data_IF_895811069079
#
_entry.id   IF_895811069079
#
_cell.length_a   1.000
_cell.length_b   1.000
_cell.length_c   1.000
_cell.angle_alpha   90.00
_cell.angle_beta   90.00
_cell.angle_gamma   90.00
#
_symmetry.space_group_name_H-M   'P 1'
#
loop_
_entity.id
_entity.type
_entity.pdbx_description
1 polymer ?
#
# COMPACT_ATOMS: atom_id res chain seq x y z
N UNK A 1 -23.01 -29.85 -4.25
CA UNK A 1 -22.38 -30.30 -3.35
C UNK A 1 -21.53 -30.84 -3.29
N UNK A 2 -20.52 -31.17 -4.45
CA UNK A 2 -19.45 -32.22 -4.74
C UNK A 2 -17.95 -31.84 -4.95
N UNK A 3 -17.65 -30.56 -4.35
CA UNK A 3 -15.90 -29.92 -4.93
C UNK A 3 -15.69 -29.82 -3.67
N UNK A 4 -16.62 -29.64 -2.35
CA UNK A 4 -15.98 -28.88 -1.13
C UNK A 4 -15.46 -30.31 -0.37
N UNK A 5 -14.11 -29.82 0.42
CA UNK A 5 -13.57 -31.20 0.80
C UNK A 5 -14.30 -31.45 2.08
N UNK A 6 -14.35 -32.69 2.60
CA UNK A 6 -14.92 -32.98 3.76
C UNK A 6 -14.67 -32.63 5.07
N UNK A 7 -13.62 -31.80 5.26
CA UNK A 7 -12.96 -31.47 6.53
C UNK A 7 -13.58 -29.78 6.54
N UNK A 8 -13.36 -28.95 5.66
CA UNK A 8 -14.45 -27.78 5.28
C UNK A 8 -15.79 -27.66 5.72
N UNK A 9 -16.34 -29.21 4.89
CA UNK A 9 -17.78 -29.48 5.27
C UNK A 9 -18.39 -29.38 7.02
N UNK A 10 -17.03 -30.25 7.72
CA UNK A 10 -17.33 -30.62 8.90
C UNK A 10 -17.11 -29.05 9.72
N UNK A 11 -16.43 -28.39 9.08
CA UNK A 11 -15.93 -27.15 10.07
C UNK A 11 -16.99 -26.31 9.82
N UNK A 12 -17.98 -26.15 8.78
CA UNK A 12 -18.66 -25.50 8.12
C UNK A 12 -20.17 -25.57 9.31
N UNK A 13 -20.31 -27.40 9.28
CA UNK A 13 -21.17 -27.66 10.37
C UNK A 13 -20.67 -27.54 11.80
N UNK A 14 -19.95 -26.69 11.98
CA UNK A 14 -19.23 -26.85 13.49
C UNK A 14 -19.87 -25.41 13.32
N UNK A 15 -19.20 -24.41 12.68
CA UNK A 15 -19.80 -22.95 12.80
C UNK A 15 -21.72 -22.59 12.95
N UNK A 16 -22.20 -23.54 12.30
CA UNK A 16 -23.48 -23.26 12.54
C UNK A 16 -23.85 -24.02 13.56
N UNK A 17 -23.54 -25.04 14.11
CA UNK A 17 -23.98 -25.73 15.56
C UNK A 17 -23.72 -24.27 16.96
N UNK A 18 -22.74 -23.59 16.35
CA UNK A 18 -21.97 -23.21 17.59
C UNK A 18 -22.74 -21.71 17.34
N UNK A 19 -23.20 -21.32 16.52
CA UNK A 19 -24.43 -20.27 16.25
C UNK A 19 -26.01 -20.39 16.16
N UNK A 20 -26.49 -20.39 17.07
CA UNK A 20 -27.95 -20.45 16.73
C UNK A 20 -28.82 -19.62 15.89
N UNK A 21 -29.69 -20.37 14.99
CA UNK A 21 -30.35 -19.39 13.79
C UNK A 21 -29.10 -18.99 12.48
N UNK A 22 -28.14 -19.40 12.84
CA UNK A 22 -27.38 -18.76 11.60
C UNK A 22 -27.51 -19.57 9.78
N UNK A 23 -28.03 -20.88 10.21
CA UNK A 23 -28.23 -21.83 8.86
C UNK A 23 -29.56 -21.23 8.72
N UNK A 24 -30.29 -20.42 9.39
CA UNK A 24 -31.61 -20.21 8.66
C UNK A 24 -31.84 -18.38 8.30
N UNK A 25 -30.67 -18.16 8.23
CA UNK A 25 -29.94 -16.62 7.37
C UNK A 25 -29.10 -17.17 6.27
N UNK A 26 -28.25 -17.76 6.78
CA UNK A 26 -27.05 -18.26 5.77
C UNK A 26 -26.87 -19.42 5.26
N UNK A 27 -26.72 -19.72 4.44
CA UNK A 27 -26.31 -21.56 3.56
C UNK A 27 -25.15 -21.25 3.34
N UNK A 28 -24.46 -21.70 3.89
CA UNK A 28 -22.97 -22.00 3.75
C UNK A 28 -22.14 -22.51 2.92
N UNK A 29 -21.57 -22.21 2.09
CA UNK A 29 -21.13 -23.01 0.54
C UNK A 29 -19.87 -23.80 0.64
N UNK A 30 -19.07 -22.46 1.32
CA UNK A 30 -17.36 -22.92 0.60
C UNK A 30 -16.53 -22.11 1.64
N UNK A 31 -15.14 -22.36 2.39
CA UNK A 31 -14.19 -21.41 2.76
C UNK A 31 -13.42 -20.80 2.15
N UNK A 32 -13.33 -19.71 1.89
CA UNK A 32 -12.35 -19.04 1.02
C UNK A 32 -11.29 -18.20 1.38
N UNK A 33 -11.33 -18.11 3.18
CA UNK A 33 -10.07 -17.72 2.93
C UNK A 33 -9.55 -18.11 4.90
N UNK A 34 -8.05 -18.21 5.22
CA UNK A 34 -7.87 -18.35 6.43
C UNK A 34 -7.26 -17.61 6.87
N UNK A 35 -6.77 -16.66 7.94
CA UNK A 35 -5.95 -16.09 8.43
C UNK A 35 -5.65 -16.08 10.07
N UNK A 36 -4.43 -15.07 9.97
CA UNK A 36 -4.13 -15.69 11.69
C UNK A 36 -5.39 -15.06 13.04
N UNK A 37 -5.89 -14.43 12.72
CA UNK A 37 -7.32 -13.96 13.31
C UNK A 37 -8.31 -13.99 12.88
N UNK A 38 -8.86 -14.61 11.88
CA UNK A 38 -10.25 -15.26 11.38
C UNK A 38 -10.09 -15.92 10.32
N UNK A 39 -10.75 -17.01 9.64
CA UNK A 39 -11.91 -17.96 8.99
C UNK A 39 -12.87 -17.29 8.66
N UNK A 40 -12.77 -17.17 6.57
CA UNK A 40 -13.67 -16.25 6.01
C UNK A 40 -14.66 -17.72 5.19
N UNK A 41 -15.85 -17.45 5.31
CA UNK A 41 -16.41 -18.70 4.67
C UNK A 41 -17.61 -17.80 3.46
N UNK A 42 -17.98 -18.40 2.14
CA UNK A 42 -18.87 -18.06 1.25
C UNK A 42 -20.26 -18.45 1.68
N UNK A 43 -20.83 -17.79 1.92
CA UNK A 43 -22.42 -18.04 1.85
C UNK A 43 -23.76 -17.16 1.00
N UNK A 44 -24.64 -17.65 1.19
CA UNK A 44 -25.87 -17.48 0.32
C UNK A 44 -27.23 -16.53 1.38
N UNK A 45 -27.01 -15.72 1.06
CA UNK A 45 -28.16 -14.73 2.23
C UNK A 45 -29.74 -15.18 1.40
N UNK A 46 -30.26 -16.49 2.63
CA UNK A 46 -31.62 -16.72 1.93
C UNK A 46 -32.36 -16.13 2.67
N UNK A 47 -32.47 -15.08 3.27
CA UNK A 47 -33.16 -13.88 3.72
C UNK A 47 -33.74 -12.81 2.58
N UNK A 48 -32.44 -12.64 2.02
CA UNK A 48 -31.94 -11.86 0.78
C UNK A 48 -31.91 -9.92 1.49
N UNK A 49 -31.96 -10.32 3.42
CA UNK A 49 -31.85 -8.90 4.08
C UNK A 49 -31.35 -7.69 3.91
N UNK A 50 -29.53 -8.81 3.92
CA UNK A 50 -28.74 -7.83 3.96
C UNK A 50 -28.22 -7.44 2.37
N UNK A 51 -28.39 -8.26 1.24
CA UNK A 51 -28.26 -8.37 0.34
C UNK A 51 -29.03 -7.55 -0.57
N UNK A 52 -30.22 -6.46 0.27
CA UNK A 52 -31.34 -5.97 -0.27
C UNK A 52 -30.57 -4.55 0.27
N UNK A 53 -30.54 -4.72 1.58
CA UNK A 53 -30.16 -3.15 2.46
C UNK A 53 -28.41 -2.89 1.57
N UNK A 54 -27.59 -3.43 0.88
CA UNK A 54 -26.64 -2.90 0.49
C UNK A 54 -26.20 -3.19 -1.16
N UNK A 55 -27.22 -3.20 -1.96
CA UNK A 55 -27.58 -3.46 -3.42
C UNK A 55 -26.49 -2.69 -3.83
N UNK A 56 -26.10 -1.75 -3.66
CA UNK A 56 -25.41 -0.87 -4.28
C UNK A 56 -23.76 -1.42 -4.45
N UNK A 57 -23.54 -2.17 -3.13
CA UNK A 57 -21.95 -3.43 -2.79
C UNK A 57 -22.48 -4.36 -4.06
N UNK A 58 -23.14 -4.75 -4.75
CA UNK A 58 -23.15 -6.05 -5.71
C UNK A 58 -22.99 -5.91 -6.80
N UNK A 59 -21.60 -6.49 -7.26
CA UNK A 59 -21.17 -6.19 -8.92
C UNK A 59 -22.27 -6.87 -9.65
N UNK A 60 -22.92 -7.80 -8.98
CA UNK A 60 -23.71 -8.90 -9.80
C UNK A 60 -24.85 -9.24 -8.75
N UNK A 61 -25.91 -8.59 -9.17
CA UNK A 61 -27.19 -8.59 -8.93
C UNK A 61 -28.32 -10.08 -8.56
N UNK A 62 -27.54 -10.65 -9.61
CA UNK A 62 -28.65 -11.75 -9.14
C UNK A 62 -28.09 -13.14 -8.20
N UNK A 63 -27.02 -12.76 -7.56
CA UNK A 63 -25.92 -13.39 -6.86
C UNK A 63 -26.33 -13.01 -5.42
N UNK A 64 -26.95 -13.83 -4.47
CA UNK A 64 -27.29 -13.51 -3.47
C UNK A 64 -26.19 -13.76 -2.07
N UNK A 65 -24.84 -13.93 -2.51
CA UNK A 65 -23.65 -13.84 -1.82
C UNK A 65 -22.73 -12.98 -0.95
N UNK A 66 -22.72 -13.58 0.31
CA UNK A 66 -22.23 -12.87 1.29
C UNK A 66 -20.91 -13.57 2.13
N UNK A 67 -20.09 -12.52 2.47
CA UNK A 67 -18.86 -13.83 3.45
C UNK A 67 -19.12 -13.13 4.69
N UNK A 68 -19.11 -14.45 5.26
CA UNK A 68 -19.24 -14.47 7.16
C UNK A 68 -17.89 -15.29 6.89
N UNK A 69 -17.19 -13.49 7.50
CA UNK A 69 -15.75 -13.61 8.61
C UNK A 69 -15.96 -13.97 9.71
N UNK A 70 -15.62 -15.18 10.47
CA UNK A 70 -15.61 -15.60 11.50
C UNK A 70 -13.98 -15.26 12.09
N UNK A 71 -14.32 -14.19 13.61
CA UNK A 71 -13.32 -13.31 14.31
C UNK A 71 -13.04 -14.18 15.08
N UNK A 72 -11.68 -14.78 15.16
CA UNK A 72 -11.11 -15.82 16.49
C UNK A 72 -11.37 -14.73 17.67
N UNK A 73 -11.26 -16.04 18.82
CA UNK A 73 -11.00 -15.37 20.43
C UNK A 73 -9.93 -14.87 20.52
N UNK A 74 -8.85 -15.70 19.75
CA UNK A 74 -7.24 -14.90 20.24
C UNK A 74 -7.24 -13.46 20.06
N UNK A 75 -8.25 -12.48 19.38
CA UNK A 75 -8.12 -11.56 19.04
C UNK A 75 -8.36 -10.77 20.58
N UNK A 76 -7.60 -9.35 21.06
CA UNK A 76 -8.44 -9.08 22.17
C UNK A 76 -10.12 -8.54 21.59
N UNK A 77 -10.93 -8.18 22.50
CA UNK A 77 -12.68 -7.60 22.26
C UNK A 77 -12.26 -6.13 22.16
N UNK A 78 -11.22 -5.46 22.43
CA UNK A 78 -11.13 -3.80 21.71
C UNK A 78 -10.77 -4.20 20.18
N UNK A 79 -9.86 -5.03 20.42
CA UNK A 79 -9.58 -4.94 18.12
C UNK A 79 -10.93 -5.59 17.55
N UNK A 80 -11.39 -6.40 17.89
CA UNK A 80 -12.51 -6.74 17.39
C UNK A 80 -13.63 -5.58 17.62
N UNK A 81 -13.83 -4.84 18.48
CA UNK A 81 -15.03 -3.43 18.41
C UNK A 81 -14.26 -2.65 17.21
N UNK A 82 -12.56 -2.38 17.51
CA UNK A 82 -12.31 -1.31 16.28
C UNK A 82 -12.46 -2.01 14.99
N UNK A 83 -12.34 -3.02 14.48
CA UNK A 83 -12.40 -3.80 13.28
C UNK A 83 -14.26 -3.34 12.72
N UNK A 84 -14.74 -3.74 13.51
CA UNK A 84 -16.48 -3.58 12.94
C UNK A 84 -16.73 -2.51 13.20
N UNK A 85 -16.06 -1.37 13.97
CA UNK A 85 -16.33 -0.15 13.80
C UNK A 85 -16.02 0.92 13.10
N UNK A 86 -14.92 0.26 12.49
CA UNK A 86 -14.00 1.19 11.08
C UNK A 86 -14.72 0.80 10.11
N UNK A 87 -15.35 -0.48 10.56
CA UNK A 87 -16.31 -1.31 8.87
C UNK A 87 -17.20 -0.58 8.40
N UNK A 88 -17.76 -0.28 9.98
CA UNK A 88 -19.46 0.52 10.05
C UNK A 88 -19.65 2.24 9.42
N UNK A 89 -17.99 2.86 9.90
CA UNK A 89 -17.87 4.39 9.65
C UNK A 89 -18.02 4.46 8.15
N UNK A 90 -16.93 3.25 7.66
CA UNK A 90 -16.57 3.36 6.19
C UNK A 90 -18.01 2.74 4.77
N UNK A 91 -18.82 2.46 5.59
CA UNK A 91 -19.73 2.11 4.69
C UNK A 91 -20.43 2.92 3.41
N UNK A 92 -20.10 3.98 3.24
CA UNK A 92 -20.79 4.92 2.52
C UNK A 92 -19.43 5.01 1.20
N UNK A 93 -18.80 3.93 1.33
CA UNK A 93 -18.00 3.93 -0.51
C UNK A 93 -18.17 2.87 -1.02
N UNK A 94 -18.30 2.93 -2.15
CA UNK A 94 -18.47 1.12 -2.98
C UNK A 94 -17.20 0.64 -3.02
N UNK A 95 -15.51 1.18 -2.87
CA UNK A 95 -14.92 0.93 -2.55
C UNK A 95 -14.06 0.63 -1.77
N UNK A 96 -15.03 0.36 -0.42
CA UNK A 96 -14.56 -0.29 0.76
C UNK A 96 -15.46 -1.46 0.89
N UNK A 97 -15.39 -2.38 1.83
CA UNK A 97 -16.99 -3.21 1.75
C UNK A 97 -17.35 -2.99 3.09
N UNK A 98 -18.66 -2.81 3.51
CA UNK A 98 -19.39 -2.05 3.99
C UNK A 98 -19.59 -3.45 5.25
N UNK A 99 -19.65 -3.53 6.34
CA UNK A 99 -20.70 -4.71 7.46
C UNK A 99 -21.85 -4.33 7.07
N UNK A 100 -22.22 -5.47 6.52
CA UNK A 100 -23.99 -5.85 6.70
C UNK A 100 -24.71 -6.09 7.52
N UNK A 101 -23.98 -6.56 8.50
CA UNK A 101 -24.73 -7.31 9.97
C UNK A 101 -23.06 -7.31 10.62
N UNK A 102 -23.70 -8.12 11.91
CA UNK A 102 -22.50 -8.11 12.81
C UNK A 102 -23.67 -9.68 13.61
N UNK A 103 -22.88 -10.65 14.32
CA UNK A 103 -23.31 -11.44 14.64
C UNK A 103 -22.46 -11.74 16.21
N UNK A 104 -23.10 -11.84 17.12
CA UNK A 104 -22.01 -12.28 18.54
C UNK A 104 -23.06 -13.30 19.03
N UNK A 105 -22.54 -14.21 19.15
CA UNK A 105 -23.25 -15.58 20.03
C UNK A 105 -21.90 -16.10 20.95
N UNK A 106 -22.45 -15.85 22.73
CA UNK A 106 -21.05 -16.63 23.24
C UNK A 106 -19.87 -15.41 23.25
N UNK A 107 -18.71 -16.49 22.71
CA UNK A 107 -17.35 -16.27 22.13
C UNK A 107 -17.23 -15.80 21.32
N UNK A 108 -17.94 -16.23 20.11
CA UNK A 108 -17.92 -16.29 19.11
C UNK A 108 -18.72 -15.00 18.18
N UNK A 109 -17.61 -14.60 17.62
CA UNK A 109 -18.43 -13.19 16.66
C UNK A 109 -17.85 -13.11 14.95
N UNK A 110 -19.14 -12.91 14.51
CA UNK A 110 -18.96 -12.96 12.62
C UNK A 110 -19.25 -11.79 12.19
N UNK A 111 -18.61 -10.91 11.38
CA UNK A 111 -19.00 -10.20 10.77
C UNK A 111 -19.54 -11.10 9.10
N UNK A 112 -20.68 -10.41 9.10
CA UNK A 112 -20.92 -9.89 8.27
C UNK A 112 -20.78 -9.23 6.74
N UNK A 113 -19.71 -9.45 5.24
CA UNK A 113 -19.83 -8.45 4.28
C UNK A 113 -20.38 -8.91 2.90
N UNK A 114 -20.67 -8.31 1.96
CA UNK A 114 -20.85 -8.70 0.66
C UNK A 114 -19.72 -9.43 0.14
N UNK A 115 -20.21 -10.38 -0.33
CA UNK A 115 -19.20 -11.33 -1.55
C UNK A 115 -19.00 -10.69 -3.04
N UNK A 116 -17.80 -10.55 -3.11
CA UNK A 116 -17.19 -9.70 -4.20
C UNK A 116 -16.57 -11.23 -5.25
N UNK A 117 -16.81 -11.36 -6.26
CA UNK A 117 -16.06 -12.18 -7.36
C UNK A 117 -15.04 -11.68 -7.81
N UNK A 118 -13.71 -11.54 -7.46
CA UNK A 118 -12.39 -11.33 -7.66
C UNK A 118 -11.50 -12.49 -8.30
N UNK A 119 -10.42 -12.43 -8.76
CA UNK A 119 -9.07 -12.70 -8.78
C UNK A 119 -7.92 -13.27 -8.08
N UNK A 120 -7.48 -14.47 -8.24
CA UNK A 120 -5.96 -14.29 -7.00
C UNK A 120 -4.90 -13.41 -7.93
N UNK A 121 -4.38 -12.31 -7.04
CA UNK A 121 -3.29 -11.70 -7.64
C UNK A 121 -2.70 -12.69 -8.50
N UNK A 122 -1.61 -13.46 -8.19
CA UNK A 122 -0.87 -14.21 -8.75
C UNK A 122 -1.34 -14.25 -10.15
N UNK A 123 -2.78 -14.79 -10.53
CA UNK A 123 -2.96 -15.10 -11.51
C UNK A 123 -2.69 -14.14 -12.30
N UNK A 124 -2.92 -13.27 -12.37
CA UNK A 124 -3.23 -11.72 -13.73
C UNK A 124 -1.56 -10.61 -13.36
N UNK A 125 -1.37 -10.90 -12.23
CA UNK A 125 0.01 -9.79 -12.22
C UNK A 125 1.07 -9.77 -12.85
N UNK A 126 1.35 -10.77 -13.38
CA UNK A 126 2.67 -10.80 -14.46
C UNK A 126 2.05 -10.62 -15.75
N UNK A 127 0.72 -10.71 -15.88
CA UNK A 127 0.15 -10.25 -17.78
C UNK A 127 -0.51 -8.90 -17.71
N UNK A 128 -1.42 -8.16 -16.55
CA UNK A 128 -2.06 -7.26 -17.10
C UNK A 128 -1.11 -6.08 -17.67
N UNK A 129 -1.77 -5.81 -18.65
CA UNK A 129 -1.50 -4.99 -19.48
C UNK A 129 -1.35 -3.31 -18.78
N UNK A 130 -0.53 -2.16 -19.14
CA UNK A 130 -0.57 -1.16 -18.37
C UNK A 130 -1.34 -0.51 -18.13
N UNK A 131 -2.75 -0.20 -18.70
CA UNK A 131 -4.09 0.42 -18.84
C UNK A 131 -4.72 -0.60 -17.63
N UNK A 132 -4.57 -1.87 -17.51
CA UNK A 132 -5.00 -2.78 -16.72
C UNK A 132 -4.42 -2.06 -14.93
N UNK A 133 -3.33 -2.24 -15.29
CA UNK A 133 -2.51 -1.90 -13.76
C UNK A 133 -3.09 -0.11 -13.29
N UNK A 134 -3.20 0.91 -14.53
CA UNK A 134 -3.42 1.81 -14.24
C UNK A 134 -4.86 1.87 -13.79
N UNK A 135 -5.72 0.89 -14.36
CA UNK A 135 -7.35 0.59 -13.74
C UNK A 135 -7.21 0.03 -12.16
N UNK A 136 -6.67 -0.90 -11.89
CA UNK A 136 -6.39 -1.88 -10.42
C UNK A 136 -5.54 -0.39 -9.80
N UNK A 137 -4.56 0.34 -9.91
CA UNK A 137 -4.02 1.71 -9.16
C UNK A 137 -4.95 2.63 -8.86
N UNK A 138 -5.55 2.99 -9.68
CA UNK A 138 -6.78 3.73 -9.52
C UNK A 138 -7.92 3.40 -8.71
N UNK A 139 -8.87 2.09 -8.74
CA UNK A 139 -9.32 1.64 -7.99
C UNK A 139 -8.94 1.59 -6.41
N UNK A 140 -7.71 1.32 -6.22
CA UNK A 140 -6.95 0.89 -5.01
C UNK A 140 -7.11 2.09 -4.15
N UNK A 141 -6.38 3.71 -4.99
CA UNK A 141 -5.99 4.82 -4.82
C UNK A 141 -7.20 5.53 -4.77
N UNK A 142 -8.34 5.29 -5.16
CA UNK A 142 -9.89 5.72 -4.21
C UNK A 142 -10.20 4.88 -3.01
N UNK A 143 -10.24 3.67 -3.05
CA UNK A 143 -10.46 3.81 -1.92
C UNK A 143 -9.66 4.05 -0.43
N UNK A 144 -8.42 4.23 -0.88
CA UNK A 144 -8.01 4.61 0.26
C UNK A 144 -7.61 6.24 0.58
N UNK A 145 -8.08 6.81 -0.43
CA UNK A 145 -8.42 8.45 -0.35
C UNK A 145 -9.63 8.83 0.15
N UNK A 146 -10.71 7.54 -0.04
CA UNK A 146 -11.75 7.87 1.25
C UNK A 146 -11.83 7.35 2.51
N UNK A 147 -10.99 5.83 2.87
CA UNK A 147 -10.32 5.46 4.33
C UNK A 147 -9.70 6.61 5.07
N UNK A 148 -8.63 6.88 4.02
CA UNK A 148 -7.39 8.52 4.67
C UNK A 148 -8.06 9.77 4.86
N UNK A 149 -9.09 10.19 3.87
CA UNK A 149 -10.21 11.03 4.35
C UNK A 149 -10.72 11.24 5.81
N UNK A 150 -10.89 10.07 6.36
CA UNK A 150 -11.19 9.94 7.46
C UNK A 150 -10.60 9.76 8.48
N UNK A 151 -9.08 9.81 8.15
CA UNK A 151 -7.97 9.88 9.50
C UNK A 151 -8.01 8.12 9.80
N UNK A 152 -8.55 7.32 8.81
CA UNK A 152 -8.26 5.71 8.91
C UNK A 152 -7.00 5.39 8.32
N UNK A 153 -5.73 4.63 9.14
CA UNK A 153 -4.95 4.15 8.92
C UNK A 153 -5.12 2.46 8.40
N UNK A 154 -5.00 2.31 7.18
CA UNK A 154 -5.33 0.90 6.75
C UNK A 154 -4.01 -0.37 7.37
N UNK A 155 -2.76 0.30 7.38
CA UNK A 155 -1.65 -0.53 7.85
C UNK A 155 -1.61 -2.07 7.11
N UNK A 156 -2.21 -2.56 6.54
CA UNK A 156 -1.90 -4.08 6.04
C UNK A 156 -2.70 -3.90 4.30
N UNK A 157 -1.81 -3.09 3.81
CA UNK A 157 -2.46 -2.89 2.79
C UNK A 157 -1.01 -3.78 1.57
N UNK A 158 -1.92 -4.60 0.93
CA UNK A 158 -1.42 -6.11 0.11
C UNK A 158 -2.48 -6.72 -0.72
N UNK A 159 -1.57 -7.06 -1.94
CA UNK A 159 -2.91 -7.62 -2.77
C UNK A 159 -4.33 -8.64 -2.43
N UNK A 160 -3.79 -9.50 -1.48
CA UNK A 160 -4.64 -10.25 -0.76
C UNK A 160 -5.62 -9.11 -0.10
N UNK A 161 -5.69 -8.21 0.43
CA UNK A 161 -6.55 -7.48 1.04
C UNK A 161 -7.31 -6.16 0.34
N UNK A 162 -6.87 -6.48 -1.01
CA UNK A 162 -7.60 -5.52 -1.96
C UNK A 162 -8.15 -6.63 -3.09
N UNK A 163 -9.78 -6.81 -3.16
CA UNK A 163 -10.43 -7.49 -4.12
C UNK A 163 -10.40 -7.10 -4.85
N UNK A 164 -10.01 -7.76 -5.93
CA UNK A 164 -9.77 -7.14 -7.70
C UNK A 164 -10.27 -7.81 -8.94
N UNK A 165 -11.12 -7.89 -9.78
CA UNK A 165 -11.81 -8.02 -10.84
C UNK A 165 -11.16 -7.65 -12.04
N UNK A 166 -10.57 -8.40 -12.54
CA UNK A 166 -9.54 -7.82 -14.07
C UNK A 166 -10.44 -7.34 -15.44
N UNK A 167 -11.69 -8.81 -15.38
CA UNK A 167 -12.76 -7.97 -16.34
C UNK A 167 -13.34 -7.76 -16.28
N UNK A 168 -14.24 -7.25 -15.36
CA UNK A 168 -14.76 -5.93 -14.89
C UNK A 168 -14.00 -4.63 -14.65
N UNK A 169 -12.69 -4.99 -14.48
CA UNK A 169 -11.97 -3.38 -13.83
C UNK A 169 -12.66 -2.76 -12.31
N UNK A 170 -13.02 -3.71 -11.43
CA UNK A 170 -13.47 -2.96 -10.25
C UNK A 170 -12.74 -3.65 -8.98
N UNK A 171 -12.74 -2.93 -8.10
CA UNK A 171 -11.55 -3.21 -6.80
C UNK A 171 -12.54 -2.72 -5.61
N UNK A 172 -12.41 -3.47 -4.45
CA UNK A 172 -12.70 -3.10 -3.37
C UNK A 172 -11.44 -3.54 -1.69
N UNK A 173 -11.45 -2.85 -0.80
CA UNK A 173 -10.72 -2.84 0.05
C UNK A 173 -11.34 -3.55 1.02
N UNK A 174 -10.88 -4.71 1.32
CA UNK A 174 -11.11 -5.39 2.70
C UNK A 174 -10.37 -5.21 3.70
N UNK A 175 -10.64 -5.70 5.18
CA UNK A 175 -9.92 -6.37 6.12
C UNK A 175 -9.24 -5.23 6.62
N UNK A 176 -10.00 -4.73 7.95
CA UNK A 176 -9.58 -3.51 8.50
C UNK A 176 -8.60 -4.18 10.47
N UNK A 177 -8.84 -5.02 10.33
CA UNK A 177 -8.37 -5.92 11.37
C UNK A 177 -6.92 -5.42 11.91
N UNK A 178 -6.15 -4.38 11.25
CA UNK A 178 -5.08 -4.02 11.46
C UNK A 178 -5.03 -2.37 11.34
N UNK A 179 -6.13 -2.01 11.04
CA UNK A 179 -6.17 -0.65 11.02
C UNK A 179 -6.44 0.18 12.08
N UNK A 180 -6.10 1.48 12.50
CA UNK A 180 -6.26 2.34 13.51
C UNK A 180 -6.44 3.74 12.81
N UNK A 181 -7.18 4.61 13.88
CA UNK A 181 -7.36 6.31 13.58
C UNK A 181 -6.11 6.65 13.67
N UNK A 182 -5.16 7.57 12.87
CA UNK A 182 -3.86 7.98 12.79
C UNK A 182 -3.77 9.43 14.03
N UNK A 183 -3.13 9.31 14.73
CA UNK A 183 -3.20 9.73 16.37
C UNK A 183 -3.11 11.24 15.68
N UNK A 184 -3.97 11.89 16.36
CA UNK A 184 -3.81 13.58 16.03
C UNK A 184 -2.51 14.07 16.67
N UNK A 185 -1.35 14.93 15.96
CA UNK A 185 -0.29 15.19 17.03
C UNK A 185 -0.86 16.07 17.87
N UNK A 186 -0.68 15.79 19.10
CA UNK A 186 -0.99 16.42 20.33
C UNK A 186 -0.10 17.98 20.37
N UNK A 187 -1.07 18.83 20.53
CA UNK A 187 -0.44 20.12 20.51
C UNK A 187 0.53 20.12 22.04
N UNK A 188 -0.24 19.18 22.86
CA UNK A 188 0.51 19.54 24.11
C UNK A 188 1.74 18.89 24.52
N UNK A 189 2.63 18.78 22.96
CA UNK A 189 4.29 18.84 23.31
C UNK A 189 4.52 20.00 23.93
N UNK A 190 4.19 21.35 24.39
CA UNK A 190 4.58 22.31 24.32
C UNK A 190 4.87 22.82 25.93
N UNK A 191 4.71 21.58 26.61
CA UNK A 191 4.77 21.44 28.24
C UNK A 191 6.19 20.89 28.52
N UNK A 192 6.06 20.16 27.90
CA UNK A 192 7.25 18.60 28.92
C UNK A 192 8.52 19.87 28.32
N UNK A 193 9.83 19.95 29.42
CA UNK A 193 11.29 19.97 29.20
C UNK A 193 11.90 18.94 28.52
N UNK A 194 11.49 17.62 28.87
CA UNK A 194 12.45 17.11 28.17
C UNK A 194 11.55 15.81 27.05
N UNK A 195 11.40 16.01 25.56
CA UNK A 195 10.39 15.45 25.02
C UNK A 195 11.10 14.02 24.71
N UNK A 196 11.89 13.97 24.96
CA UNK A 196 12.59 12.63 24.35
C UNK A 196 12.41 11.43 25.48
N UNK A 197 11.77 11.72 26.89
CA UNK A 197 10.85 11.19 27.86
C UNK A 197 9.93 10.23 27.47
N UNK A 198 9.22 10.97 26.35
CA UNK A 198 7.56 10.70 26.22
C UNK A 198 7.69 9.43 25.34
N UNK A 199 7.11 8.11 25.61
CA UNK A 199 7.40 6.70 25.21
C UNK A 199 6.95 6.59 23.55
N UNK A 200 6.10 8.01 23.32
CA UNK A 200 6.05 7.78 21.96
C UNK A 200 6.44 8.49 21.08
N UNK A 201 7.47 9.68 21.27
CA UNK A 201 8.38 10.50 20.72
C UNK A 201 9.22 9.88 19.76
N UNK A 202 9.25 10.45 18.48
CA UNK A 202 10.04 10.23 17.33
C UNK A 202 10.60 11.89 16.83
N UNK A 203 11.80 12.10 17.01
CA UNK A 203 12.43 13.11 16.22
C UNK A 203 11.87 13.83 14.68
N UNK A 204 11.33 13.24 13.94
CA UNK A 204 11.04 13.30 12.72
C UNK A 204 9.61 14.00 13.09
N UNK A 205 9.16 14.38 13.81
CA UNK A 205 7.61 15.26 14.33
C UNK A 205 8.22 16.35 14.18
N UNK A 206 9.56 17.04 14.64
CA UNK A 206 9.99 18.48 14.85
C UNK A 206 10.50 18.73 12.75
N UNK A 207 10.90 17.53 12.46
CA UNK A 207 11.27 18.29 11.13
C UNK A 207 10.05 19.35 10.23
N UNK A 208 9.04 19.35 10.79
CA UNK A 208 8.20 20.06 10.08
C UNK A 208 7.91 21.43 10.33
N UNK A 209 9.04 21.53 11.73
CA UNK A 209 8.71 23.07 12.04
C UNK A 209 9.99 24.38 12.24
N UNK A 210 10.25 23.69 10.88
CA UNK A 210 11.96 24.76 10.57
C UNK A 210 11.97 24.74 8.83
N UNK A 211 10.81 23.95 8.43
CA UNK A 211 10.67 24.30 6.71
C UNK A 211 9.54 25.22 6.18
N UNK A 212 9.52 25.97 7.09
CA UNK A 212 8.64 27.68 7.34
C UNK A 212 9.52 29.03 7.16
N UNK A 213 10.59 28.80 7.32
CA UNK A 213 11.82 29.81 6.99
C UNK A 213 13.05 29.70 6.83
N UNK A 214 13.33 29.28 5.27
CA UNK A 214 14.56 29.24 4.88
C UNK A 214 14.12 30.03 3.36
N UNK A 215 14.18 31.39 3.26
CA UNK A 215 14.61 32.17 2.07
C UNK A 215 15.84 33.06 2.92
N UNK A 216 17.39 32.46 2.32
CA UNK A 216 18.30 32.99 2.05
C UNK A 216 19.87 32.60 1.87
N UNK A 217 20.17 32.74 0.75
CA UNK A 217 21.24 31.94 -0.31
C UNK A 217 22.11 31.42 0.48
N UNK A 218 23.45 30.59 -0.06
CA UNK A 218 24.37 30.50 0.92
C UNK A 218 25.88 30.92 0.36
N UNK A 219 26.63 31.33 1.67
CA UNK A 219 27.61 31.79 2.04
C UNK A 219 28.60 30.85 2.53
N UNK A 220 29.95 30.61 2.34
CA UNK A 220 30.75 29.71 2.37
C UNK A 220 31.24 29.74 3.55
N UNK A 221 32.24 28.66 4.01
CA UNK A 221 33.38 28.68 5.21
C UNK A 221 34.70 29.26 5.65
N UNK A 222 35.15 30.04 6.05
CA UNK A 222 36.17 30.52 6.31
C UNK A 222 36.42 32.06 7.47
N UNK A 223 36.95 31.54 8.45
CA UNK A 223 37.88 32.52 9.34
C UNK A 223 36.03 32.88 10.45
N UNK A 224 36.32 32.20 11.75
CA UNK A 224 36.97 33.08 12.42
C UNK A 224 37.27 32.38 13.84
N UNK A 225 38.06 31.78 14.35
CA UNK A 225 39.41 31.78 14.97
C UNK A 225 39.57 32.87 16.26
N UNK A 226 39.19 33.32 17.24
CA UNK A 226 39.66 34.15 18.64
C UNK A 226 38.99 34.38 19.76
N UNK A 227 39.12 33.80 20.83
CA UNK A 227 39.33 34.35 21.96
C UNK A 227 38.20 35.41 22.58
N UNK A 228 37.22 35.27 23.33
CA UNK A 228 37.35 35.75 24.78
C UNK A 228 35.99 35.80 25.29
N UNK A 229 36.22 34.81 26.83
CA UNK A 229 36.31 34.37 28.38
C UNK A 229 35.00 35.02 28.54
N UNK A 230 34.60 34.13 29.25
CA UNK A 230 33.50 34.20 30.78
C UNK A 230 32.35 34.74 30.38
N UNK A 231 31.15 34.59 30.75
CA UNK A 231 30.15 34.39 31.23
C UNK A 231 28.92 32.99 30.94
N UNK A 232 28.74 32.80 31.83
CA UNK A 232 27.73 31.91 31.82
C UNK A 232 26.06 32.23 31.81
N UNK A 233 25.34 31.91 30.65
CA UNK A 233 23.61 32.46 30.34
C UNK A 233 23.62 30.94 29.89
N UNK A 234 22.18 29.96 30.47
CA UNK A 234 21.63 29.21 30.14
C UNK A 234 20.56 29.87 29.06
N UNK A 235 20.86 29.12 27.78
CA UNK A 235 20.02 29.25 26.76
C UNK A 235 20.10 28.88 25.28
N UNK A 236 20.17 27.99 24.97
CA UNK A 236 20.05 27.26 23.61
C UNK A 236 20.05 25.91 23.23
N UNK A 237 18.98 25.59 23.24
CA UNK A 237 18.20 24.31 22.70
C UNK A 237 19.34 24.15 21.53
N UNK A 238 20.44 24.15 21.34
CA UNK A 238 21.32 23.52 20.03
C UNK A 238 21.46 21.92 20.37
N UNK A 239 21.25 20.83 19.14
CA UNK A 239 20.55 20.07 18.78
C UNK A 239 21.98 19.35 19.12
N UNK A 240 22.44 18.89 20.14
CA UNK A 240 23.25 17.84 21.29
C UNK A 240 22.42 16.82 20.41
N UNK A 241 22.97 16.35 18.84
CA UNK A 241 23.58 15.07 18.38
C UNK A 241 24.37 14.29 19.07
N UNK A 242 24.42 13.82 20.04
CA UNK A 242 25.05 12.91 21.14
C UNK A 242 25.66 11.70 20.00
N UNK A 243 26.86 11.83 19.44
CA UNK A 243 27.26 11.00 18.94
C UNK A 243 28.10 9.80 19.39
N UNK A 244 26.37 8.92 19.02
CA UNK A 244 26.84 7.59 20.12
C UNK A 244 27.97 6.35 19.72
N UNK A 245 28.97 6.55 18.52
CA UNK A 245 29.93 5.97 18.17
C UNK A 245 31.58 6.36 18.81
N UNK A 246 30.98 7.30 20.20
CA UNK A 246 32.15 8.20 20.38
C UNK A 246 31.94 7.41 22.38
N UNK A 247 31.35 6.69 22.23
CA UNK A 247 30.65 6.23 24.06
C UNK A 247 29.07 6.38 24.06
N UNK A 248 28.63 5.38 25.54
CA UNK A 248 27.77 5.22 25.63
C UNK A 248 27.34 6.61 26.62
N UNK A 249 25.93 6.64 27.08
CA UNK A 249 25.61 7.92 28.56
C UNK A 249 25.77 6.76 29.72
N UNK A 250 26.58 7.12 30.49
CA UNK A 250 26.44 6.75 31.74
C UNK A 250 25.43 6.17 32.46
N UNK A 251 24.17 6.93 32.43
CA UNK A 251 23.05 7.22 33.04
C UNK A 251 22.08 7.47 31.37
N UNK A 252 21.56 5.97 30.38
CA UNK A 252 21.04 5.86 29.73
C UNK A 252 19.14 5.73 30.45
N UNK A 253 18.49 6.83 30.04
CA UNK A 253 17.25 7.05 30.85
C UNK A 253 16.48 7.07 29.40
N UNK A 254 16.79 6.85 28.13
CA UNK A 254 15.86 6.79 27.47
C UNK A 254 15.44 5.09 26.98
N UNK A 255 13.51 4.98 27.13
CA UNK A 255 12.97 4.01 27.58
C UNK A 255 12.80 3.43 26.23
N UNK A 256 13.25 1.97 25.88
CA UNK A 256 13.31 1.42 24.21
C UNK A 256 11.75 1.39 24.25
N UNK A 257 11.43 2.08 22.54
CA UNK A 257 10.38 2.70 22.18
C UNK A 257 9.54 1.25 21.63
N UNK A 258 8.71 1.24 21.91
CA UNK A 258 7.85 0.34 21.60
C UNK A 258 6.73 1.04 20.50
N UNK A 259 6.88 0.73 19.61
CA UNK A 259 5.71 1.13 18.03
C UNK A 259 5.46 -0.08 17.47
N UNK A 260 3.73 0.05 17.45
CA UNK A 260 3.02 -0.85 16.80
C UNK A 260 3.46 -0.89 15.54
N UNK A 261 4.18 -2.59 14.95
CA UNK A 261 4.79 -2.62 13.97
C UNK A 261 3.71 -3.61 13.23
N UNK A 262 2.47 -3.23 12.98
CA UNK A 262 1.65 -3.91 12.02
C UNK A 262 1.89 -4.16 10.93
N UNK A 263 1.00 -4.93 10.29
CA UNK A 263 1.53 -4.72 8.82
C UNK A 263 2.22 -6.16 8.18
N UNK A 264 1.89 -6.71 6.91
CA UNK A 264 2.26 -7.91 6.26
C UNK A 264 4.16 -7.78 5.95
N UNK A 265 5.12 -8.50 6.43
CA UNK A 265 6.62 -8.20 5.92
C UNK A 265 6.65 -8.12 4.42
N UNK A 266 7.38 -7.61 4.33
CA UNK A 266 7.68 -6.91 2.55
C UNK A 266 6.91 -5.77 1.98
N UNK A 267 5.42 -5.59 2.61
CA UNK A 267 4.93 -3.93 2.60
C UNK A 267 4.83 -2.83 3.57
N UNK A 268 5.63 -3.08 4.52
CA UNK A 268 5.85 -2.37 5.62
C UNK A 268 7.05 -1.08 5.18
N UNK A 269 6.37 0.03 5.30
CA UNK A 269 7.47 0.90 5.08
C UNK A 269 8.47 1.24 5.83
N UNK A 270 9.51 2.34 5.28
CA UNK A 270 10.44 1.98 6.50
C UNK A 270 10.57 2.50 7.64
N UNK A 271 9.88 3.78 7.84
CA UNK A 271 9.61 4.13 9.39
C UNK A 271 8.81 3.13 10.27
N UNK A 272 7.96 2.03 9.41
CA UNK A 272 7.52 1.55 10.72
C UNK A 272 8.48 0.11 10.71
N UNK A 273 9.63 0.02 10.43
CA UNK A 273 10.50 -0.95 10.15
C UNK A 273 11.40 -0.35 11.36
N UNK A 274 11.49 1.10 11.18
CA UNK A 274 12.20 1.90 12.19
C UNK A 274 11.66 2.35 13.67
N UNK A 275 10.38 1.36 13.87
CA UNK A 275 9.51 1.79 14.71
C UNK A 275 9.49 3.33 15.26
N UNK A 276 8.76 4.04 14.03
CA UNK A 276 8.08 5.19 14.21
C UNK A 276 7.03 4.64 14.77
N UNK A 277 6.67 5.95 16.04
CA UNK A 277 5.64 5.61 16.80
C UNK A 277 4.86 7.15 16.38
N UNK A 278 4.86 7.83 15.17
CA UNK A 278 3.71 8.52 14.91
C UNK A 278 3.86 7.90 13.34
N UNK A 279 3.05 7.16 13.16
CA UNK A 279 2.92 6.75 11.69
C UNK A 279 1.44 7.60 10.62
N UNK A 280 1.84 7.58 9.87
CA UNK A 280 0.50 8.26 9.54
C UNK A 280 0.39 7.77 7.70
N UNK A 281 -1.38 7.98 7.23
CA UNK A 281 -1.37 7.22 6.11
C UNK A 281 -0.71 6.95 5.29
N UNK A 282 0.17 7.83 4.95
CA UNK A 282 1.59 7.85 3.95
C UNK A 282 2.14 6.25 4.22
N UNK A 283 1.78 5.63 5.48
CA UNK A 283 2.59 3.66 5.03
C UNK A 283 1.93 2.97 4.09
N UNK A 284 0.61 3.23 3.82
CA UNK A 284 -0.48 2.94 2.99
C UNK A 284 0.33 3.02 1.38
N UNK A 285 0.88 4.06 1.34
CA UNK A 285 0.75 4.51 0.08
C UNK A 285 2.74 4.01 -0.64
N UNK A 286 3.27 3.59 0.51
CA UNK A 286 4.51 2.51 0.73
C UNK A 286 4.04 1.96 0.00
N UNK A 287 3.25 0.86 0.46
CA UNK A 287 2.64 -0.43 0.25
C UNK A 287 2.17 -0.84 -0.59
N UNK A 288 1.38 0.12 -1.27
CA UNK A 288 1.01 0.70 -2.70
C UNK A 288 2.04 0.52 -3.78
N UNK A 289 3.01 1.50 -3.69
CA UNK A 289 4.26 1.37 -4.41
C UNK A 289 5.02 -0.27 -4.41
N UNK A 290 5.29 -1.10 -3.46
CA UNK A 290 5.20 -2.47 -3.10
C UNK A 290 4.31 -3.26 -4.31
N UNK A 291 3.03 -3.19 -4.20
CA UNK A 291 2.28 -3.68 -5.58
C UNK A 291 2.72 -3.53 -6.97
N UNK A 292 2.48 -2.00 -6.66
CA UNK A 292 2.79 -1.48 -8.48
C UNK A 292 4.25 -2.20 -8.95
N UNK A 293 5.24 -1.86 -7.96
CA UNK A 293 6.27 -2.32 -8.44
C UNK A 293 6.17 -4.15 -8.51
N UNK A 294 5.95 -4.78 -7.87
CA UNK A 294 5.15 -6.08 -8.36
C UNK A 294 4.50 -6.63 -9.72
N UNK A 295 4.02 -5.61 -10.55
CA UNK A 295 2.79 -5.64 -11.40
C UNK A 295 4.44 -5.12 -12.63
N UNK A 296 4.94 -4.20 -12.23
CA UNK A 296 5.76 -3.81 -13.00
C UNK A 296 7.22 -4.79 -13.58
N UNK A 297 7.32 -5.34 -12.91
CA UNK A 297 8.78 -6.30 -12.32
C UNK A 297 8.44 -7.31 -12.55
N UNK A 298 7.36 -7.68 -12.73
CA UNK A 298 6.73 -9.27 -12.74
C UNK A 298 7.45 -10.24 -11.28
N UNK A 299 7.50 -9.67 -10.27
CA UNK A 299 7.44 -10.46 -9.46
C UNK A 299 6.97 -10.19 -8.13
N UNK A 300 6.33 -11.29 -7.61
CA UNK A 300 5.56 -11.08 -6.55
C UNK A 300 5.87 -12.16 -5.54
N UNK A 301 6.29 -12.75 -4.33
CA UNK A 301 6.08 -11.37 -3.81
C UNK A 301 7.54 -10.57 -4.26
N UNK A 302 7.36 -9.33 -3.87
CA UNK A 302 8.76 -8.55 -4.25
C UNK A 302 9.72 -8.60 -3.31
N UNK A 303 9.73 -8.49 -2.24
CA UNK A 303 10.46 -8.73 -1.11
C UNK A 303 9.80 -9.79 -0.18
N UNK A 304 10.67 -10.50 0.46
CA UNK A 304 10.86 -11.69 1.22
C UNK A 304 11.47 -11.68 2.49
N UNK A 305 11.27 -10.58 3.32
CA UNK A 305 12.14 -11.06 4.62
C UNK A 305 11.45 -11.59 5.27
N UNK A 306 12.83 -12.39 6.33
CA UNK A 306 12.17 -12.99 7.42
C UNK A 306 11.78 -12.25 8.47
N UNK A 307 12.23 -10.77 8.93
CA UNK A 307 12.39 -10.34 10.13
C UNK A 307 12.50 -8.50 9.72
N UNK A 308 12.43 -7.62 9.96
CA UNK A 308 12.62 -6.44 10.05
C UNK A 308 13.76 -5.84 9.72
N UNK A 309 15.13 -6.71 9.85
CA UNK A 309 16.36 -6.46 9.72
C UNK A 309 16.76 -6.72 7.61
N UNK A 310 16.12 -7.86 7.75
CA UNK A 310 16.20 -8.28 6.61
C UNK A 310 15.33 -7.58 5.55
N UNK A 311 14.09 -6.87 5.91
CA UNK A 311 13.46 -6.14 5.15
C UNK A 311 14.36 -4.90 5.08
N UNK A 312 15.04 -4.00 6.02
CA UNK A 312 16.10 -2.79 5.92
C UNK A 312 17.11 -3.27 4.76
N UNK A 313 17.82 -4.48 4.89
CA UNK A 313 18.48 -5.20 3.89
C UNK A 313 18.18 -5.13 2.61
N UNK A 314 16.93 -5.71 2.40
CA UNK A 314 15.94 -5.77 1.00
C UNK A 314 16.25 -4.43 0.29
N UNK A 315 15.53 -3.15 1.19
CA UNK A 315 15.80 -1.77 0.99
C UNK A 315 16.97 -1.39 0.71
N UNK A 316 17.99 -1.69 1.24
CA UNK A 316 19.41 -1.32 1.10
C UNK A 316 19.14 -2.20 -0.54
N UNK A 317 19.52 -2.94 -0.57
CA UNK A 317 19.99 -3.48 -1.94
C UNK A 317 18.94 -2.60 -3.08
N UNK A 318 17.91 -1.87 -3.34
CA UNK A 318 17.58 -1.46 -4.30
C UNK A 318 17.10 0.07 -3.84
N UNK A 319 17.67 0.72 -2.85
CA UNK A 319 17.71 2.17 -2.75
C UNK A 319 19.13 2.99 -2.19
N UNK A 320 19.64 1.78 -2.20
CA UNK A 320 21.32 1.87 -1.37
C UNK A 320 21.52 2.37 0.04
N UNK A 321 22.10 1.61 0.36
CA UNK A 321 22.43 1.63 2.06
C UNK A 321 22.89 3.72 2.95
N UNK A 322 22.74 4.31 1.50
CA UNK A 322 23.22 5.68 1.97
C UNK A 322 21.73 6.77 2.27
N UNK A 323 20.77 6.19 1.72
CA UNK A 323 19.59 6.77 1.25
C UNK A 323 18.47 5.72 2.83
N UNK A 324 18.94 5.07 2.83
CA UNK A 324 18.25 4.31 3.94
C UNK A 324 19.09 4.78 5.31
N UNK A 325 20.51 4.54 5.25
CA UNK A 325 20.76 5.65 6.94
C UNK A 325 20.31 7.16 7.04
N UNK A 326 20.35 7.76 5.94
CA UNK A 326 19.59 9.21 5.84
C UNK A 326 18.36 9.00 6.64
N UNK A 327 17.27 8.09 6.06
CA UNK A 327 16.11 8.42 6.89
C UNK A 327 16.13 7.25 8.22
N UNK A 328 16.61 6.77 8.71
CA UNK A 328 17.38 6.18 10.07
C UNK A 328 17.43 7.02 10.90
N UNK A 329 18.47 8.25 10.47
CA UNK A 329 18.59 9.32 11.18
C UNK A 329 17.11 10.36 11.46
N UNK A 330 16.77 10.40 10.19
CA UNK A 330 15.15 11.23 10.84
C UNK A 330 14.59 10.74 12.15
N UNK A 331 14.25 9.40 12.47
CA UNK A 331 13.46 8.63 13.45
C UNK A 331 14.90 8.75 14.42
N UNK A 332 16.25 9.47 14.40
CA UNK A 332 16.91 9.91 15.59
C UNK A 332 17.53 8.19 16.28
N UNK A 333 17.60 6.87 15.30
CA UNK A 333 18.60 6.56 14.97
C UNK A 333 19.65 6.18 14.26
N UNK A 334 20.73 5.28 14.79
CA UNK A 334 22.03 4.81 14.18
C UNK A 334 21.82 3.59 12.87
N UNK A 335 22.38 3.71 12.19
CA UNK A 335 22.31 3.04 11.08
C UNK A 335 23.30 2.65 10.49
N UNK A 336 24.24 1.47 10.81
CA UNK A 336 25.56 0.94 10.84
C UNK A 336 25.56 -0.40 9.43
N UNK A 337 26.69 -0.43 9.03
CA UNK A 337 26.40 -1.37 7.47
C UNK A 337 27.96 -1.54 7.63
N UNK A 338 28.06 -2.78 8.14
CA UNK A 338 29.71 -3.63 7.96
C UNK A 338 29.79 -4.31 6.99
N UNK A 339 30.50 -4.75 6.28
CA UNK A 339 30.73 -5.83 5.27
C UNK A 339 29.44 -6.53 4.46
N UNK A 340 28.82 -5.63 3.54
CA UNK A 340 28.03 -6.01 2.77
C UNK A 340 28.56 -5.89 1.67
N UNK A 341 28.89 -6.50 0.90
CA UNK A 341 29.40 -7.26 -0.69
C UNK A 341 28.12 -7.41 -1.43
N UNK A 342 28.38 -6.55 -2.36
CA UNK A 342 27.04 -6.29 -3.77
C UNK A 342 25.82 -5.37 -3.41
N UNK A 343 26.40 -4.74 -2.10
CA UNK A 343 25.11 -3.68 -1.92
C UNK A 343 25.79 -2.23 -2.40
N UNK A 344 25.37 -1.24 -3.15
CA UNK A 344 25.70 -0.11 -3.32
C UNK A 344 25.68 0.99 -2.51
N UNK A 345 26.41 2.19 -2.66
CA UNK A 345 26.12 3.13 -1.38
C UNK A 345 24.85 3.84 -1.84
N UNK A 346 24.53 3.96 -3.41
CA UNK A 346 23.45 4.81 -4.03
C UNK A 346 22.50 4.32 -4.12
N UNK A 347 22.81 3.00 -4.23
CA UNK A 347 21.70 2.01 -5.01
C UNK A 347 21.73 2.04 -6.23
N UNK A 348 20.66 1.98 -7.29
CA UNK A 348 20.55 1.80 -8.83
C UNK A 348 21.05 3.57 -9.14
N UNK A 349 22.19 3.29 -10.13
CA UNK A 349 22.11 4.68 -10.53
C UNK A 349 20.88 5.39 -11.45
N UNK A 350 20.18 4.51 -12.66
CA UNK A 350 18.97 4.94 -12.85
C UNK A 350 17.91 5.20 -11.93
N UNK A 351 18.04 4.39 -10.80
CA UNK A 351 16.95 4.22 -9.83
C UNK A 351 16.22 3.09 -9.92
N UNK A 352 15.01 3.41 -9.65
CA UNK A 352 14.04 2.17 -9.64
C UNK A 352 13.90 1.51 -11.30
N UNK A 353 13.93 2.65 -12.28
CA UNK A 353 13.90 1.89 -13.57
C UNK A 353 14.79 0.99 -13.94
N UNK A 354 15.80 1.15 -13.23
CA UNK A 354 16.96 0.43 -13.67
C UNK A 354 16.74 -0.78 -12.92
N UNK A 355 16.20 -1.08 -11.72
CA UNK A 355 15.94 -2.31 -10.93
C UNK A 355 15.02 -2.58 -11.60
N UNK A 356 14.69 -2.10 -12.63
CA UNK A 356 12.68 -2.91 -12.96
C UNK A 356 13.65 -3.66 -14.34
N UNK A 357 14.69 -2.84 -14.46
CA UNK A 357 14.80 -3.30 -16.25
C UNK A 357 15.83 -4.61 -15.96
N UNK A 358 16.23 -4.53 -14.65
CA UNK A 358 17.32 -5.54 -15.01
C UNK A 358 16.78 -6.64 -14.30
N UNK A 359 15.55 -6.61 -13.51
CA UNK A 359 14.60 -7.95 -13.29
C UNK A 359 14.25 -8.27 -14.03
N UNK A 360 13.94 -7.49 -15.18
CA UNK A 360 12.97 -7.86 -16.26
C UNK A 360 14.00 -8.39 -17.81
N UNK A 361 15.38 -8.27 -17.46
CA UNK A 361 16.13 -8.67 -18.61
C UNK A 361 16.64 -10.12 -17.99
N UNK A 362 16.46 -10.27 -16.32
CA UNK A 362 16.96 -11.89 -16.05
C UNK A 362 15.65 -12.49 -16.64
N UNK A 363 14.89 -12.13 -16.55
CA UNK A 363 13.31 -13.28 -17.46
C UNK A 363 13.67 -13.23 -18.89
N UNK A 364 14.09 -12.45 -19.09
CA UNK A 364 14.27 -12.31 -20.96
C UNK A 364 15.47 -13.56 -21.37
N UNK A 365 16.04 -13.32 -20.49
CA UNK A 365 17.45 -14.31 -20.40
C UNK A 365 17.05 -15.53 -20.26
N UNK A 366 16.13 -15.46 -19.10
CA UNK A 366 15.97 -17.03 -18.72
C UNK A 366 14.49 -17.64 -20.05
N UNK A 367 13.84 -16.65 -20.64
CA UNK A 367 12.92 -17.12 -21.91
C UNK A 367 11.52 -17.22 -20.88
N UNK A 368 10.99 -16.75 -19.39
CA UNK A 368 10.16 -16.44 -19.04
C UNK A 368 9.00 -16.11 -19.53
N UNK A 369 9.12 -14.80 -20.61
CA UNK A 369 8.32 -14.20 -21.40
C UNK A 369 8.57 -13.93 -22.90
N UNK A 370 7.76 -14.20 -23.64
CA UNK A 370 8.07 -13.63 -25.43
C UNK A 370 8.42 -12.00 -25.36
N UNK A 371 8.71 -11.74 -26.17
CA UNK A 371 8.88 -10.64 -27.16
C UNK A 371 7.60 -9.99 -27.34
N UNK A 372 6.22 -10.83 -27.94
CA UNK A 372 5.12 -10.03 -27.95
C UNK A 372 4.32 -10.42 -26.84
N UNK A 373 4.34 -10.45 -25.21
CA UNK A 373 4.05 -9.80 -24.04
C UNK A 373 3.94 -8.34 -23.85
N UNK A 374 2.87 -8.34 -22.67
CA UNK A 374 2.68 -7.00 -22.16
C UNK A 374 4.34 -6.60 -21.26
N UNK A 375 4.60 -7.96 -20.45
CA UNK A 375 5.72 -7.58 -19.96
C UNK A 375 6.82 -7.09 -20.92
N UNK A 376 7.04 -7.54 -22.53
CA UNK A 376 8.02 -6.73 -23.36
C UNK A 376 8.29 -5.43 -23.48
N UNK A 377 6.73 -4.95 -23.25
CA UNK A 377 5.93 -3.67 -23.52
C UNK A 377 7.03 -2.81 -22.42
N UNK A 378 7.44 -3.40 -21.50
CA UNK A 378 7.55 -2.65 -20.08
C UNK A 378 9.11 -2.44 -20.43
N UNK A 379 9.87 -3.95 -20.56
CA UNK A 379 11.27 -3.91 -20.68
C UNK A 379 11.56 -3.01 -21.66
N UNK A 380 10.83 -2.79 -22.83
CA UNK A 380 11.27 -2.43 -24.23
C UNK A 380 11.56 -1.02 -24.53
N UNK A 381 10.09 -0.53 -23.44
CA UNK A 381 10.21 1.05 -23.15
C UNK A 381 11.86 1.56 -21.92
N UNK A 382 11.65 0.84 -21.30
CA UNK A 382 13.39 0.90 -20.35
C UNK A 382 14.23 0.73 -20.95
N UNK A 383 14.49 -0.43 -21.83
CA UNK A 383 15.84 -0.64 -22.86
C UNK A 383 16.03 0.69 -23.29
N UNK A 384 15.12 1.36 -23.88
CA UNK A 384 15.16 2.65 -24.81
C UNK A 384 15.26 3.87 -24.22
N UNK A 385 15.01 3.89 -22.84
CA UNK A 385 15.16 5.47 -22.34
C UNK A 385 15.93 5.64 -21.17
N UNK A 386 17.56 4.72 -21.58
CA UNK A 386 18.42 4.72 -20.94
C UNK A 386 19.43 6.00 -20.94
N UNK A 387 19.16 6.45 -21.65
CA UNK A 387 19.40 7.68 -22.87
C UNK A 387 18.94 9.22 -23.27
N UNK A 388 17.32 9.42 -22.57
CA UNK A 388 17.55 10.40 -22.39
C UNK A 388 16.31 11.48 -23.47
N UNK A 389 14.95 12.00 -23.13
CA UNK A 389 14.42 13.02 -23.36
C UNK A 389 13.50 12.53 -24.88
N UNK A 390 13.69 11.48 -25.47
CA UNK A 390 13.19 11.22 -26.40
C UNK A 390 12.14 10.09 -26.11
N UNK A 391 10.98 10.10 -25.54
CA UNK A 391 9.82 9.30 -25.26
C UNK A 391 9.43 8.57 -27.21
N UNK A 392 10.10 8.72 -27.94
CA UNK A 392 9.33 8.27 -29.35
C UNK A 392 9.52 6.53 -29.54
N UNK A 393 8.56 5.60 -29.46
CA UNK A 393 9.48 4.38 -29.99
C UNK A 393 10.13 4.50 -31.18
N UNK A 394 11.53 3.53 -31.81
CA UNK A 394 12.05 3.30 -32.87
C UNK A 394 11.12 2.55 -33.79
N UNK A 395 10.83 2.75 -35.15
CA UNK A 395 10.20 2.46 -36.17
C UNK A 395 10.78 1.35 -36.26
N UNK A 396 10.53 -0.14 -36.11
CA UNK A 396 10.22 -1.08 -37.16
C UNK A 396 9.98 -1.89 -38.35
N UNK A 397 10.91 -1.20 -39.64
CA UNK A 397 10.63 -1.01 -40.80
C UNK A 397 9.96 -2.60 -40.97
N UNK A 398 8.42 -2.46 -41.34
CA UNK A 398 7.63 -3.19 -41.85
C UNK A 398 6.48 -2.58 -42.85
N UNK A 399 6.83 -2.73 -43.81
CA UNK A 399 5.48 -2.45 -45.13
C UNK A 399 4.49 -2.94 -44.74
N UNK A 400 3.53 -1.71 -44.04
CA UNK A 400 2.27 -1.88 -43.12
C UNK A 400 1.08 -0.79 -44.71
N UNK A 401 0.07 -0.68 -45.01
CA UNK A 401 -0.65 0.45 -45.16
C UNK A 401 -0.70 1.84 -44.18
N UNK A 402 -0.56 2.92 -44.44
CA UNK A 402 -0.31 3.99 -43.81
C UNK A 402 -1.06 4.17 -43.07
N UNK A 403 -2.39 3.58 -42.90
CA UNK A 403 -3.35 3.76 -41.87
C UNK A 403 -3.15 3.08 -40.43
N UNK A 404 -2.73 1.53 -41.11
CA UNK A 404 -2.23 0.53 -39.91
C UNK A 404 -1.03 1.16 -39.33
N UNK A 405 0.12 1.92 -39.79
CA UNK A 405 1.60 2.35 -39.40
C UNK A 405 0.91 3.57 -38.71
N UNK A 406 -0.03 4.51 -38.94
CA UNK A 406 -0.03 5.46 -38.25
C UNK A 406 -1.01 5.09 -36.88
N UNK A 407 -1.73 4.16 -36.56
CA UNK A 407 -2.85 3.25 -35.60
C UNK A 407 -1.44 2.30 -34.83
N UNK A 408 -0.89 1.68 -35.39
CA UNK A 408 0.65 1.17 -34.37
C UNK A 408 1.34 2.20 -33.55
N UNK A 409 2.10 3.60 -34.58
CA UNK A 409 2.77 4.56 -33.79
C UNK A 409 2.10 5.04 -32.80
N UNK A 410 0.48 5.45 -32.89
CA UNK A 410 -0.09 6.19 -32.15
C UNK A 410 -0.33 5.12 -30.48
N UNK A 411 -0.58 3.82 -31.09
CA UNK A 411 -1.05 2.98 -29.59
C UNK A 411 0.77 2.87 -28.63
N UNK A 412 1.46 2.93 -29.65
CA UNK A 412 2.83 2.64 -28.70
C UNK A 412 2.76 4.14 -28.42
N UNK A 413 2.98 4.97 -28.52
CA UNK A 413 3.21 6.51 -27.83
C UNK A 413 2.36 6.74 -26.96
N UNK A 414 0.77 6.08 -26.65
CA UNK A 414 -0.01 6.07 -25.45
C UNK A 414 0.92 5.14 -24.08
N UNK A 415 0.89 3.85 -25.43
CA UNK A 415 1.42 2.75 -23.93
C UNK A 415 2.67 3.23 -23.47
N UNK A 416 3.91 4.13 -23.73
CA UNK A 416 4.88 4.35 -23.69
C UNK A 416 5.06 5.81 -22.85
N UNK A 417 3.58 6.76 -22.87
CA UNK A 417 3.11 7.99 -22.09
C UNK A 417 2.88 7.17 -20.75
N UNK A 418 1.60 6.39 -20.74
CA UNK A 418 1.40 5.18 -19.60
C UNK A 418 2.82 4.67 -18.70
N UNK A 419 3.32 4.22 -19.27
CA UNK A 419 5.18 3.73 -18.69
C UNK A 419 5.74 4.81 -18.02
N UNK A 420 5.72 6.06 -18.66
CA UNK A 420 6.63 6.98 -17.94
C UNK A 420 5.86 7.99 -16.94
N UNK A 421 4.34 7.70 -17.12
CA UNK A 421 3.76 8.25 -15.85
C UNK A 421 3.28 7.25 -14.70
N UNK A 422 3.03 5.75 -14.91
CA UNK A 422 3.16 4.94 -13.92
C UNK A 422 4.88 5.22 -13.41
N UNK A 423 5.74 5.03 -13.91
CA UNK A 423 6.96 5.31 -13.45
C UNK A 423 6.94 6.51 -12.03
N UNK A 424 6.52 7.82 -12.79
CA UNK A 424 6.39 8.91 -12.13
C UNK A 424 5.56 8.43 -10.55
N UNK A 425 4.56 7.89 -10.83
CA UNK A 425 4.15 7.48 -9.32
C UNK A 425 4.56 6.64 -8.63
N UNK A 426 5.48 5.70 -8.99
CA UNK A 426 5.81 4.69 -8.67
C UNK A 426 7.17 5.20 -7.44
N UNK A 427 7.86 6.21 -8.16
CA UNK A 427 8.72 6.96 -7.56
C UNK A 427 7.93 7.92 -6.34
N UNK A 428 7.17 8.71 -6.59
CA UNK A 428 6.56 9.46 -5.55
C UNK A 428 5.91 8.06 -4.28
N UNK A 429 5.81 6.90 -4.30
CA UNK A 429 5.20 5.97 -3.51
C UNK A 429 6.46 5.91 -2.72
N UNK A 430 7.66 5.59 -3.37
CA UNK A 430 9.18 5.27 -2.83
C UNK A 430 10.22 6.18 -2.07
N UNK A 431 9.21 7.36 -1.78
CA UNK A 431 9.91 8.62 -0.97
C UNK A 431 10.44 8.18 0.42
N UNK A 432 11.54 8.24 0.72
CA UNK A 432 12.22 7.29 2.23
C UNK A 432 11.74 8.30 3.27
N UNK A 433 11.36 9.37 3.12
CA UNK A 433 10.71 10.68 3.77
C UNK A 433 9.37 10.32 3.98
N UNK A 434 8.73 9.99 5.00
CA UNK A 434 7.18 9.80 4.98
C UNK A 434 6.27 10.92 4.84
N UNK A 435 7.24 12.65 5.33
CA UNK A 435 6.46 13.59 5.02
C UNK A 435 6.35 13.90 3.49
N UNK A 436 7.61 13.87 2.88
CA UNK A 436 7.92 14.29 1.05
C UNK A 436 6.92 13.03 0.49
N UNK A 437 6.50 12.16 1.09
CA UNK A 437 5.65 10.49 0.06
C UNK A 437 4.47 11.35 -0.25
N UNK A 438 4.04 10.81 -1.63
CA UNK A 438 2.90 11.61 -1.62
C UNK A 438 0.99 11.41 -1.05
N UNK A 439 0.31 11.73 -0.88
CA UNK A 439 -1.31 11.30 -0.93
C UNK A 439 -1.81 10.03 -2.05
N UNK A 440 -2.69 9.60 -1.41
CA UNK A 440 -3.67 9.15 -2.19
C UNK A 440 -4.25 10.14 -3.35
N UNK A 441 -5.02 11.16 -2.79
CA UNK A 441 -5.17 12.08 -3.54
C UNK A 441 -4.33 13.01 -4.51
N UNK A 442 -3.15 13.56 -4.18
CA UNK A 442 -1.60 13.83 -4.56
C UNK A 442 -1.59 12.65 -6.10
N UNK A 443 -1.69 11.68 -5.43
CA UNK A 443 -1.85 10.60 -7.06
C UNK A 443 -2.77 9.90 -7.92
N UNK A 444 -4.13 10.30 -7.26
CA UNK A 444 -4.92 10.05 -8.15
C UNK A 444 -5.31 11.45 -8.83
N UNK A 445 -3.94 12.58 -8.32
CA UNK A 445 -4.45 14.01 -9.39
C UNK A 445 -3.23 13.73 -10.44
N UNK A 446 -2.48 12.81 -10.74
CA UNK A 446 -1.04 12.72 -11.55
C UNK A 446 -2.05 12.27 -12.65
N UNK A 447 -1.22 12.92 -13.88
CA UNK A 447 -1.53 12.48 -15.39
C UNK A 447 -1.47 11.42 -15.70
N UNK A 448 -1.18 10.06 -14.88
CA UNK A 448 -1.62 8.97 -15.13
C UNK A 448 -2.96 8.56 -15.20
N UNK A 449 -3.77 8.71 -14.39
CA UNK A 449 -4.83 8.76 -14.02
C UNK A 449 -5.86 9.57 -14.62
N UNK A 450 -5.70 10.42 -15.80
CA UNK A 450 -6.77 11.65 -15.84
C UNK A 450 -7.77 10.91 -16.96
N UNK A 451 -7.53 10.47 -17.70
CA UNK A 451 -8.66 9.30 -18.37
C UNK A 451 -9.38 9.29 -17.89
N UNK A 452 -9.00 8.42 -16.51
CA UNK A 452 -10.33 7.37 -15.76
C UNK A 452 -11.06 8.93 -14.67
N UNK A 453 -10.09 9.52 -14.04
CA UNK A 453 -11.04 10.44 -13.72
C UNK A 453 -12.16 11.32 -14.53
N UNK A 454 -11.65 11.43 -15.69
CA UNK A 454 -12.94 12.00 -16.60
C UNK A 454 -14.22 11.03 -17.35
N UNK A 455 -13.74 10.10 -17.31
CA UNK A 455 -14.62 8.96 -17.12
C UNK A 455 -15.63 8.28 -15.88
N UNK A 456 -14.93 8.43 -14.65
CA UNK A 456 -15.77 8.46 -13.02
C UNK A 456 -16.65 9.02 -13.19
N UNK A 457 -16.22 10.37 -13.64
CA UNK A 457 -17.17 11.91 -13.59
C UNK A 457 -18.33 11.80 -14.43
N UNK A 458 -18.55 10.55 -15.38
CA UNK A 458 -19.37 10.48 -16.29
C UNK A 458 -20.24 9.10 -15.24
N UNK A 459 -19.77 7.91 -15.31
CA UNK A 459 -20.28 6.76 -14.49
C UNK A 459 -21.30 7.11 -13.67
N UNK A 460 -20.66 8.36 -12.45
CA UNK A 460 -21.71 8.62 -11.41
C UNK A 460 -22.84 9.29 -11.76
N UNK A 461 -22.83 10.35 -12.52
CA UNK A 461 -24.48 10.57 -13.24
C UNK A 461 -24.68 9.92 -14.13
N UNK A 462 -24.48 8.47 -14.78
CA UNK A 462 -25.22 7.24 -15.48
C UNK A 462 -25.91 6.14 -14.37
N UNK A 463 -25.50 6.30 -13.15
CA UNK A 463 -25.50 5.11 -12.76
C UNK A 463 -27.64 4.90 -12.35
N UNK A 464 -28.12 5.74 -12.59
CA UNK A 464 -29.81 5.60 -13.02
C UNK A 464 -30.47 5.17 -14.54
N UNK A 465 -29.33 4.63 -15.66
CA UNK A 465 -29.50 4.23 -16.84
C UNK A 465 -28.73 3.17 -17.20
N UNK A 466 -28.45 2.07 -16.46
CA UNK A 466 -28.38 0.52 -17.21
C UNK A 466 -29.11 -0.05 -17.79
N UNK A 467 -29.25 0.34 -19.23
CA UNK A 467 -30.34 -0.30 -19.94
C UNK A 467 -29.90 -2.05 -20.44
N UNK A 468 -31.47 -2.58 -19.87
CA UNK A 468 -31.52 -4.10 -19.88
C UNK A 468 -31.13 -4.21 -21.64
N UNK A 469 -30.21 -4.93 -22.00
CA UNK A 469 -30.06 -5.62 -22.89
C UNK A 469 -30.76 -6.84 -23.08
N UNK A 470 -32.06 -7.24 -23.14
CA UNK A 470 -32.91 -8.12 -23.32
C UNK A 470 -32.68 -8.35 -24.90
N UNK A 471 -32.12 -9.76 -24.95
CA UNK A 471 -32.08 -10.74 -25.91
C UNK A 471 -31.53 -12.33 -25.55
N UNK A 472 -32.53 -13.21 -26.37
CA UNK A 472 -34.31 -13.55 -26.72
C UNK A 472 -33.94 -14.53 -26.11
#
# INVERSE_FOLDING_TARGET
MTDVPAEIVEEMQELCRSIPGLETRYRLLDKIGEGTFSSVYKAEDVTGMATSSFSSHYWVKEKKYVALKRIYVTSSPQRIYNELNLLYMLCGSSRVAPLCDAIRFQDQVIAVLPWYPHEEFRNFYRDLPIKGIKKYMFELLQALSFVHSKGIIHRDIKPTNFLYNPQLGRGVLVDFGLAEMEQARSKEFKVSKDLRSVENYCPCVNYESDSSTLSQQPTTPRQIAKNTTHAASHGAVGSMIVDLTKGYPKYETRRNKRANRAGTRGFRAPEVLMKCSQQSTKIDIWSVGVILLSFLSRRFPMFQSLDDTDSLLELCCVFGWKKIKNCATLHGLGFEVTDLEGISENGFQGGLSDYIRQLLQAEVKAGTFSEYSVAFETFDYLSHNSSGKNITPPVQGTAFDDVTEYRIKKYHEEVWSDHYWCLQVLDQCFVLDSHKRSTADELLSSTFFSELVDSDCTEENDEDDVLIIDSP
#
